data_IF_446532695135
#
_entry.id   IF_446532695135
#
_cell.length_a   1.000
_cell.length_b   1.000
_cell.length_c   1.000
_cell.angle_alpha   90.00
_cell.angle_beta   90.00
_cell.angle_gamma   90.00
#
_symmetry.space_group_name_H-M   'P 1'
#
loop_
_entity.id
_entity.type
_entity.pdbx_description
1 polymer ?
#
# COMPACT_ATOMS: atom_id res chain seq x y z
N UNK A 1 -11.98 32.68 -4.94
CA UNK A 1 -13.49 33.67 -5.38
C UNK A 1 -14.32 32.42 -5.33
N UNK A 2 -15.20 32.66 -5.59
CA UNK A 2 -16.61 31.22 -5.57
C UNK A 2 -16.52 30.74 -7.03
N UNK A 3 -16.15 31.61 -8.06
CA UNK A 3 -15.96 31.13 -9.33
C UNK A 3 -15.06 29.40 -9.27
N UNK A 4 -13.85 30.04 -8.31
CA UNK A 4 -12.63 29.18 -8.47
C UNK A 4 -13.32 28.04 -7.40
N UNK A 5 -14.13 27.91 -6.49
CA UNK A 5 -14.23 26.91 -6.17
C UNK A 5 -15.55 26.12 -6.24
N UNK A 6 -16.14 26.47 -7.85
CA UNK A 6 -17.43 25.60 -8.27
C UNK A 6 -16.60 24.68 -9.44
N UNK A 7 -15.55 25.71 -9.64
CA UNK A 7 -14.68 25.18 -10.88
C UNK A 7 -14.16 23.91 -10.40
N UNK A 8 -13.60 23.94 -9.26
CA UNK A 8 -13.11 22.73 -8.16
C UNK A 8 -13.36 21.64 -7.79
N UNK A 9 -15.32 22.35 -8.18
CA UNK A 9 -15.40 20.92 -7.49
C UNK A 9 -16.71 20.50 -8.50
N UNK A 10 -16.58 21.10 -9.67
CA UNK A 10 -17.05 20.57 -11.40
C UNK A 10 -16.06 19.48 -11.68
N UNK A 11 -14.65 19.84 -11.03
CA UNK A 11 -13.51 18.98 -11.33
C UNK A 11 -13.03 17.73 -10.67
N UNK A 12 -13.72 17.89 -10.11
CA UNK A 12 -14.01 16.84 -8.67
C UNK A 12 -15.12 15.83 -8.64
N UNK A 13 -16.11 16.66 -8.80
CA UNK A 13 -17.36 15.92 -9.73
C UNK A 13 -16.72 15.03 -11.03
N UNK A 14 -15.96 15.96 -12.03
CA UNK A 14 -15.65 14.90 -13.26
C UNK A 14 -14.88 13.85 -12.71
N UNK A 15 -14.32 14.00 -11.75
CA UNK A 15 -12.59 12.66 -11.23
C UNK A 15 -13.11 11.66 -10.66
N UNK A 16 -14.44 12.11 -9.72
CA UNK A 16 -15.32 11.11 -9.27
C UNK A 16 -16.25 10.35 -9.69
N UNK A 17 -16.02 9.35 -9.84
CA UNK A 17 -16.89 8.34 -10.77
C UNK A 17 -18.41 8.17 -9.63
N UNK A 18 -19.25 8.47 -10.04
CA UNK A 18 -20.13 8.64 -8.88
C UNK A 18 -20.68 7.16 -8.68
N UNK A 19 -19.94 6.15 -8.42
CA UNK A 19 -20.49 4.54 -8.04
C UNK A 19 -22.09 4.52 -7.78
N UNK A 20 -22.71 5.67 -7.53
CA UNK A 20 -24.08 5.03 -6.93
C UNK A 20 -25.28 5.07 -8.42
N UNK A 21 -24.78 5.51 -9.39
CA UNK A 21 -25.51 5.87 -10.49
C UNK A 21 -25.32 4.79 -11.66
N UNK A 22 -25.99 3.69 -11.98
CA UNK A 22 -25.82 3.17 -13.48
C UNK A 22 -25.64 1.83 -12.78
N UNK A 23 -25.59 1.04 -14.45
CA UNK A 23 -25.72 -0.69 -13.71
C UNK A 23 -24.44 -1.05 -13.38
N UNK A 24 -24.51 -1.64 -11.89
CA UNK A 24 -23.54 -1.64 -10.87
C UNK A 24 -22.60 -2.64 -11.51
N UNK A 25 -22.57 -3.58 -12.30
CA UNK A 25 -21.40 -4.66 -13.27
C UNK A 25 -20.77 -4.08 -13.63
N UNK A 26 -21.10 -2.74 -14.68
CA UNK A 26 -20.45 -1.96 -15.25
C UNK A 26 -19.71 -0.88 -14.95
N UNK A 27 -19.98 -0.39 -14.08
CA UNK A 27 -19.30 0.41 -12.90
C UNK A 27 -18.27 -0.44 -12.53
N UNK A 28 -18.46 -1.63 -11.57
CA UNK A 28 -17.58 -2.48 -11.21
C UNK A 28 -16.00 -2.79 -11.84
N UNK A 29 -16.37 -2.95 -13.22
CA UNK A 29 -15.53 -3.64 -14.23
C UNK A 29 -14.93 -2.39 -14.70
N UNK A 30 -15.33 -1.31 -14.85
CA UNK A 30 -14.84 -0.31 -14.97
C UNK A 30 -13.79 0.16 -14.36
N UNK A 31 -14.12 0.47 -12.61
CA UNK A 31 -13.38 -0.01 -11.73
C UNK A 31 -11.91 -0.54 -11.51
N UNK A 32 -12.47 -1.35 -11.84
CA UNK A 32 -11.38 -2.94 -11.55
C UNK A 32 -10.43 -2.75 -12.63
N UNK A 33 -10.31 -2.00 -13.79
CA UNK A 33 -9.37 -2.46 -14.90
C UNK A 33 -8.18 -0.96 -14.57
N UNK A 34 -8.21 -0.19 -13.78
CA UNK A 34 -7.11 0.24 -13.08
C UNK A 34 -6.32 -0.46 -12.29
N UNK A 35 -7.17 -0.93 -11.53
CA UNK A 35 -6.56 -1.92 -10.01
C UNK A 35 -6.14 -3.22 -10.70
N UNK A 36 -6.45 -3.42 -11.91
CA UNK A 36 -5.44 -4.38 -12.67
C UNK A 36 -4.54 -4.18 -12.78
N UNK A 37 -4.19 -2.98 -13.77
CA UNK A 37 -3.22 -2.62 -14.66
C UNK A 37 -2.37 -2.06 -13.12
N UNK A 38 -2.78 -1.56 -12.42
CA UNK A 38 -1.72 -1.18 -11.11
C UNK A 38 -1.25 -2.22 -10.35
N UNK A 39 -1.49 -3.40 -10.24
CA UNK A 39 -1.08 -4.98 -9.64
C UNK A 39 -0.59 -5.15 -10.51
N UNK A 40 -0.85 -5.39 -12.23
CA UNK A 40 0.44 -5.87 -13.08
C UNK A 40 1.95 -5.08 -13.17
N UNK A 41 1.66 -3.44 -13.12
CA UNK A 41 2.75 -2.73 -12.93
C UNK A 41 3.23 -2.82 -11.75
N UNK A 42 2.54 -3.13 -10.54
CA UNK A 42 3.41 -3.92 -9.18
C UNK A 42 4.54 -5.01 -9.59
N UNK A 43 3.54 -6.13 -10.08
CA UNK A 43 4.27 -7.42 -10.40
C UNK A 43 5.73 -7.11 -11.27
N UNK A 44 5.70 -6.39 -12.34
CA UNK A 44 6.64 -6.08 -13.00
C UNK A 44 8.05 -5.08 -12.23
N UNK A 45 7.66 -4.59 -11.47
CA UNK A 45 8.64 -3.74 -10.76
C UNK A 45 8.82 -4.70 -9.65
N UNK A 46 8.43 -5.82 -8.77
CA UNK A 46 8.92 -6.54 -8.31
C UNK A 46 9.70 -7.80 -8.73
N UNK A 47 9.70 -8.29 -9.89
CA UNK A 47 10.68 -8.57 -10.86
C UNK A 47 11.64 -7.90 -11.53
N UNK A 48 11.62 -6.43 -11.57
CA UNK A 48 12.48 -5.73 -11.85
C UNK A 48 13.78 -5.63 -10.90
N UNK A 49 12.91 -5.65 -9.68
CA UNK A 49 13.87 -5.25 -8.32
C UNK A 49 14.60 -6.77 -7.73
N UNK A 50 14.05 -7.92 -7.95
CA UNK A 50 14.98 -9.19 -7.78
C UNK A 50 16.18 -9.37 -8.84
N UNK A 51 15.71 -8.83 -10.36
CA UNK A 51 16.90 -8.98 -10.96
C UNK A 51 17.98 -7.79 -11.10
N UNK A 52 17.65 -6.68 -10.75
CA UNK A 52 18.30 -5.39 -9.74
C UNK A 52 19.45 -6.56 -8.87
N UNK A 53 18.88 -6.99 -7.79
CA UNK A 53 19.78 -7.40 -6.48
C UNK A 53 20.36 -8.44 -7.02
N UNK A 54 19.82 -9.33 -7.70
CA UNK A 54 20.82 -10.61 -8.33
C UNK A 54 21.96 -10.16 -9.18
N UNK A 55 21.93 -9.03 -9.92
CA UNK A 55 22.84 -8.88 -10.85
C UNK A 55 23.87 -7.46 -10.10
N UNK A 56 23.23 -6.98 -8.89
CA UNK A 56 24.63 -6.32 -8.34
C UNK A 56 25.03 -6.47 -6.99
N UNK A 57 24.17 -7.24 -6.19
CA UNK A 57 24.50 -7.44 -4.97
C UNK A 57 24.91 -9.15 -5.07
N UNK A 58 24.79 -9.85 -5.83
CA UNK A 58 24.74 -11.49 -5.90
C UNK A 58 24.24 -12.60 -5.51
N UNK A 59 24.63 -13.70 -5.58
CA UNK A 59 23.62 -15.17 -5.28
C UNK A 59 23.51 -15.12 -3.83
N UNK A 60 24.20 -14.31 -2.93
CA UNK A 60 24.05 -14.54 -1.57
C UNK A 60 22.83 -13.41 -1.18
N UNK A 61 23.20 -12.33 -1.36
CA UNK A 61 21.84 -11.53 -1.42
C UNK A 61 20.44 -11.81 -1.87
N UNK A 62 20.67 -12.01 -2.74
CA UNK A 62 19.37 -12.68 -3.47
C UNK A 62 18.98 -14.04 -2.69
N UNK A 63 19.68 -15.08 -2.25
CA UNK A 63 19.32 -15.91 -1.16
C UNK A 63 18.78 -15.40 -0.40
N UNK A 64 19.20 -14.28 0.30
CA UNK A 64 18.76 -13.43 1.97
C UNK A 64 17.28 -12.87 1.71
N UNK A 65 17.20 -12.30 0.44
CA UNK A 65 16.26 -12.12 0.22
C UNK A 65 14.64 -12.50 0.01
N UNK A 66 15.42 -13.84 -0.63
CA UNK A 66 14.55 -15.00 -0.69
C UNK A 66 13.97 -15.86 0.44
N UNK A 67 14.78 -15.95 1.67
CA UNK A 67 14.49 -16.46 2.35
C UNK A 67 13.54 -15.77 3.23
N UNK A 68 13.71 -14.59 3.82
CA UNK A 68 13.08 -13.34 3.98
C UNK A 68 11.69 -13.18 3.42
N UNK A 69 11.47 -13.97 2.60
CA UNK A 69 10.38 -12.86 1.29
C UNK A 69 8.46 -13.28 2.18
N UNK A 70 8.28 -14.57 2.84
CA UNK A 70 7.47 -14.76 3.68
C UNK A 70 7.17 -14.19 4.52
N UNK A 71 8.13 -13.26 5.07
CA UNK A 71 7.56 -12.48 6.49
C UNK A 71 7.61 -11.49 5.81
N UNK A 72 8.07 -10.75 4.94
CA UNK A 72 7.68 -9.39 3.76
C UNK A 72 6.23 -9.33 3.24
N UNK A 73 6.15 -10.51 2.74
CA UNK A 73 4.03 -10.92 2.53
C UNK A 73 3.69 -11.11 3.57
N UNK A 74 3.60 -11.98 4.68
CA UNK A 74 3.01 -11.49 5.76
C UNK A 74 2.53 -10.09 6.71
N UNK A 75 3.61 -9.39 6.72
CA UNK A 75 3.85 -7.78 6.89
C UNK A 75 2.93 -7.10 6.25
N UNK A 76 3.13 -6.67 4.93
CA UNK A 76 2.46 -6.49 3.85
C UNK A 76 0.84 -6.79 3.98
N UNK A 77 0.95 -7.96 3.80
CA UNK A 77 -0.87 -8.23 3.96
C UNK A 77 -1.73 -7.98 5.57
N UNK A 78 -0.59 -7.60 6.60
CA UNK A 78 -1.12 -7.18 7.62
C UNK A 78 -1.72 -5.67 7.17
N UNK A 79 -0.76 -5.07 6.73
CA UNK A 79 -0.81 -3.62 6.73
C UNK A 79 -1.96 -3.30 5.55
N UNK A 80 -2.14 -4.18 4.22
CA UNK A 80 -2.87 -3.89 2.86
C UNK A 80 -4.20 -3.91 4.16
N UNK A 81 -4.26 -5.28 4.79
CA UNK A 81 -6.02 -5.98 5.59
C UNK A 81 -6.26 -4.61 6.07
N UNK A 82 -5.30 -4.26 6.95
CA UNK A 82 -5.69 -2.80 8.21
C UNK A 82 -6.68 -1.64 7.34
N UNK A 83 -5.52 -1.68 6.24
CA UNK A 83 -5.81 -0.54 5.59
C UNK A 83 -6.91 -0.42 4.48
N UNK A 84 -7.14 -1.37 4.03
CA UNK A 84 -8.62 -1.60 3.56
C UNK A 84 -9.88 -1.97 4.69
N UNK A 85 -9.29 -2.74 5.49
CA UNK A 85 -10.32 -2.45 6.97
C UNK A 85 -11.33 -1.14 7.09
N UNK A 86 -10.33 -0.28 7.05
CA UNK A 86 -10.54 0.94 7.12
C UNK A 86 -11.03 2.26 6.30
N UNK A 87 -11.35 1.44 5.13
CA UNK A 87 -11.11 2.27 3.89
C UNK A 87 -12.80 1.83 3.39
N UNK A 88 -13.39 0.71 4.21
CA UNK A 88 -14.50 0.29 3.91
C UNK A 88 -15.65 0.98 4.81
N UNK A 89 -15.49 1.65 5.95
CA UNK A 89 -16.04 2.49 6.69
C UNK A 89 -16.55 4.24 6.35
N UNK A 90 -15.42 4.29 5.84
CA UNK A 90 -14.69 5.60 4.74
C UNK A 90 -15.62 5.94 3.60
N UNK A 91 -15.82 5.00 3.10
CA UNK A 91 -16.71 4.44 1.67
C UNK A 91 -18.07 4.06 2.06
N UNK A 92 -18.56 3.38 2.95
CA UNK A 92 -19.71 3.60 3.34
C UNK A 92 -20.49 5.15 3.68
N UNK A 93 -19.36 5.88 4.57
CA UNK A 93 -19.92 6.94 4.97
C UNK A 93 -20.00 8.29 3.77
N UNK A 94 -19.16 7.75 3.27
CA UNK A 94 -19.09 8.41 1.28
C UNK A 94 -20.43 8.08 0.50
N UNK A 95 -20.83 7.04 0.58
CA UNK A 95 -21.98 6.30 -0.10
C UNK A 95 -23.28 6.89 0.73
N UNK A 96 -23.04 7.44 1.26
CA UNK A 96 -24.59 8.06 2.79
C UNK A 96 -24.45 9.42 2.54
N UNK A 97 -23.24 10.12 1.93
CA UNK A 97 -23.33 11.41 1.89
C UNK A 97 -22.81 12.28 2.95
N UNK A 98 -22.33 11.48 4.07
CA UNK A 98 -21.94 11.49 5.42
C UNK A 98 -20.54 12.34 5.75
N UNK A 99 -20.75 13.12 5.09
CA UNK A 99 -19.31 13.96 4.64
C UNK A 99 -18.10 14.18 5.96
N UNK A 100 -19.17 14.45 7.20
CA UNK A 100 -18.64 14.44 8.78
C UNK A 100 -18.02 13.46 9.13
N UNK A 101 -19.12 12.19 8.96
CA UNK A 101 -18.30 11.05 9.03
C UNK A 101 -17.54 10.37 8.08
N UNK A 102 -17.26 11.19 7.16
CA UNK A 102 -15.62 11.00 6.47
C UNK A 102 -14.63 11.47 6.89
N UNK A 103 -15.02 12.30 7.32
CA UNK A 103 -13.38 13.48 7.95
C UNK A 103 -13.26 12.46 9.34
N UNK A 104 -14.12 11.90 10.36
CA UNK A 104 -14.26 11.74 11.37
C UNK A 104 -13.14 9.97 11.30
N UNK A 105 -13.65 9.17 10.11
CA UNK A 105 -13.12 8.06 10.15
C UNK A 105 -11.69 8.32 9.00
N UNK A 106 -11.25 9.13 8.37
CA UNK A 106 -10.19 9.26 7.99
C UNK A 106 -9.36 9.56 8.99
N UNK A 107 -9.52 10.65 9.72
CA UNK A 107 -9.02 11.13 11.01
C UNK A 107 -8.79 9.87 12.07
N UNK A 108 -9.67 9.17 12.21
CA UNK A 108 -9.39 8.12 12.78
C UNK A 108 -8.76 7.09 12.47
N UNK A 109 -8.93 6.58 11.27
CA UNK A 109 -7.99 5.53 10.57
C UNK A 109 -6.41 5.90 10.47
N UNK A 110 -6.37 6.99 10.57
CA UNK A 110 -5.03 7.90 10.35
C UNK A 110 -4.40 7.25 12.00
N UNK A 111 -5.27 7.77 12.48
CA UNK A 111 -4.77 7.93 14.19
C UNK A 111 -3.96 6.32 14.13
N UNK A 112 -5.21 5.68 13.86
CA UNK A 112 -5.37 3.79 14.70
C UNK A 112 -4.14 3.38 13.56
N UNK A 113 -3.95 3.71 12.39
CA UNK A 113 -2.97 2.86 11.32
C UNK A 113 -1.62 3.16 11.97
N UNK A 114 -1.01 5.13 12.06
CA UNK A 114 -0.15 5.35 12.81
C UNK A 114 0.31 4.71 13.90
N UNK A 115 -0.69 4.14 15.24
CA UNK A 115 -0.70 3.61 16.42
C UNK A 115 0.18 2.21 16.36
N UNK A 116 -1.03 1.45 15.39
CA UNK A 116 -0.85 -0.02 15.12
C UNK A 116 0.72 -0.13 14.27
N UNK A 117 0.89 0.57 13.54
CA UNK A 117 2.75 0.64 12.68
C UNK A 117 3.62 0.64 13.46
N UNK A 118 3.39 1.76 14.64
CA UNK A 118 4.82 2.23 15.70
C UNK A 118 4.56 0.87 16.64
N UNK A 119 3.72 0.11 16.94
CA UNK A 119 3.64 -0.71 17.81
C UNK A 119 4.51 -2.34 17.38
N UNK A 120 3.80 -2.34 15.80
CA UNK A 120 4.25 -3.33 15.14
C UNK A 120 5.44 -3.52 14.60
N UNK A 121 5.99 -2.44 14.21
CA UNK A 121 7.73 -2.08 14.20
C UNK A 121 8.29 -2.33 15.32
N UNK A 122 8.12 -1.91 16.41
CA UNK A 122 9.08 -2.07 17.69
C UNK A 122 8.87 -3.41 17.81
N UNK A 123 7.55 -4.11 17.92
CA UNK A 123 7.48 -5.65 18.13
C UNK A 123 8.23 -6.07 17.13
N UNK A 124 8.34 -5.86 16.04
CA UNK A 124 9.05 -6.88 14.68
C UNK A 124 10.50 -6.04 14.95
N UNK A 125 11.17 -5.07 15.59
CA UNK A 125 12.23 -5.15 15.90
C UNK A 125 12.90 -5.21 16.85
N UNK A 126 12.36 -5.83 17.98
CA UNK A 126 12.19 -6.47 19.44
C UNK A 126 12.99 -7.47 19.17
N UNK A 127 12.09 -8.61 18.66
CA UNK A 127 11.68 -9.75 18.33
C UNK A 127 12.51 -10.56 16.49
N UNK A 128 13.21 -9.07 15.68
CA UNK A 128 13.61 -10.17 14.47
C UNK A 128 14.41 -10.84 14.55
N UNK A 129 15.68 -10.95 15.99
CA UNK A 129 16.42 -12.07 15.87
C UNK A 129 15.84 -13.85 16.12
N UNK A 130 14.82 -13.99 17.04
CA UNK A 130 13.93 -14.48 17.34
C UNK A 130 13.19 -15.46 15.52
N UNK A 131 12.43 -13.97 15.25
CA UNK A 131 11.79 -14.30 13.96
C UNK A 131 12.83 -15.23 12.95
N UNK A 132 14.11 -14.31 12.52
CA UNK A 132 14.71 -14.93 11.82
C UNK A 132 15.19 -16.82 12.15
N UNK A 133 15.42 -16.89 13.30
CA UNK A 133 15.56 -18.12 13.72
C UNK A 133 14.95 -19.25 13.75
N UNK A 134 13.95 -18.52 13.80
CA UNK A 134 12.50 -19.43 13.81
C UNK A 134 11.97 -20.25 12.12
N UNK A 135 12.34 -18.83 11.14
CA UNK A 135 12.85 -19.33 10.09
C UNK A 135 13.64 -20.14 8.95
N UNK A 136 14.32 -20.58 10.18
CA UNK A 136 15.82 -21.35 9.73
C UNK A 136 16.49 -20.80 8.67
N UNK A 137 16.91 -19.32 9.00
CA UNK A 137 17.73 -18.65 7.96
C UNK A 137 19.19 -19.11 8.04
N UNK A 138 19.75 -19.48 6.95
CA UNK A 138 21.27 -20.73 6.77
C UNK A 138 22.14 -19.07 7.51
N UNK A 139 22.92 -19.69 8.00
CA UNK A 139 23.86 -18.78 8.90
C UNK A 139 24.60 -18.20 7.75
N UNK A 140 25.55 -18.32 6.66
CA UNK A 140 26.05 -17.91 5.37
C UNK A 140 25.29 -16.38 4.82
N UNK A 141 23.68 -16.47 4.85
CA UNK A 141 23.07 -15.23 4.31
C UNK A 141 22.36 -14.48 5.31
N UNK A 142 22.69 -14.79 6.84
CA UNK A 142 22.11 -14.38 8.04
C UNK A 142 21.74 -12.76 8.04
N UNK A 143 23.21 -12.36 7.63
CA UNK A 143 23.38 -10.73 8.13
C UNK A 143 22.53 -10.13 7.18
N UNK A 144 22.68 -10.54 5.78
CA UNK A 144 22.28 -10.20 4.64
C UNK A 144 20.45 -9.54 5.09
N UNK A 145 20.40 -10.83 5.31
CA UNK A 145 18.70 -11.06 5.48
C UNK A 145 18.27 -10.38 6.62
N UNK A 146 19.11 -10.32 8.06
CA UNK A 146 18.73 -9.54 9.09
C UNK A 146 19.03 -7.90 8.58
N UNK A 147 19.41 -7.27 7.85
CA UNK A 147 19.56 -5.84 7.40
C UNK A 147 18.86 -4.85 6.71
N UNK A 148 18.26 -6.37 5.63
CA UNK A 148 17.36 -6.51 4.18
C UNK A 148 16.18 -6.38 5.53
N UNK A 149 15.53 -7.15 6.12
CA UNK A 149 13.80 -7.20 6.88
C UNK A 149 14.30 -5.88 7.71
N UNK A 150 15.43 -5.60 8.74
CA UNK A 150 15.20 -4.20 9.52
C UNK A 150 15.11 -3.03 8.60
N UNK A 151 15.91 -2.92 7.26
CA UNK A 151 15.25 -1.85 6.49
C UNK A 151 14.31 -1.92 6.17
N UNK A 152 13.49 -2.81 5.57
CA UNK A 152 12.06 -3.24 5.63
C UNK A 152 11.02 -2.69 6.53
N UNK A 153 11.47 -3.24 7.85
CA UNK A 153 10.39 -3.03 8.85
C UNK A 153 10.44 -1.38 9.61
N UNK A 154 11.75 -1.14 9.04
CA UNK A 154 11.71 0.88 9.20
C UNK A 154 10.84 1.59 8.39
N UNK A 155 10.78 1.02 7.22
CA UNK A 155 10.13 1.73 5.94
C UNK A 155 8.41 1.40 6.12
N UNK A 156 8.31 0.59 7.10
CA UNK A 156 7.02 0.08 6.94
C UNK A 156 5.53 1.62 7.30
N UNK A 157 6.26 2.54 8.05
CA UNK A 157 5.89 3.94 8.07
C UNK A 157 5.27 4.29 6.95
N UNK A 158 6.15 4.79 5.88
CA UNK A 158 6.11 5.32 4.17
C UNK A 158 5.45 3.99 3.82
N UNK A 159 5.16 2.73 3.90
CA UNK A 159 4.20 1.90 3.27
C UNK A 159 2.99 1.72 3.64
N UNK A 160 2.93 1.96 5.18
CA UNK A 160 1.53 2.05 5.28
C UNK A 160 0.85 3.49 5.56
N UNK A 161 1.52 4.02 5.34
CA UNK A 161 1.28 6.06 4.79
C UNK A 161 0.33 5.84 3.45
N UNK A 162 1.18 4.98 2.45
CA UNK A 162 0.91 5.14 0.90
C UNK A 162 -0.40 4.16 0.79
N UNK A 163 -0.59 2.88 1.33
CA UNK A 163 -1.51 2.08 1.58
C UNK A 163 -3.07 2.97 1.85
N UNK A 164 -2.64 3.43 3.00
CA UNK A 164 -3.73 4.53 4.07
C UNK A 164 -4.41 5.08 3.13
N UNK A 165 -3.55 5.72 2.19
CA UNK A 165 -3.92 6.95 1.33
C UNK A 165 -4.71 6.27 0.28
N UNK A 166 -4.24 5.36 -0.87
CA UNK A 166 -4.05 4.46 -1.79
C UNK A 166 -5.68 3.71 -1.15
N UNK A 167 -5.85 3.49 -0.33
CA UNK A 167 -6.91 2.88 0.10
C UNK A 167 -8.10 3.66 0.52
N UNK A 168 -7.85 4.87 0.90
CA UNK A 168 -9.08 5.99 0.86
C UNK A 168 -9.93 6.66 0.06
N UNK A 169 -8.46 6.82 -1.15
CA UNK A 169 -8.88 7.74 -2.12
C UNK A 169 -9.76 6.49 -3.24
N UNK A 170 -9.63 5.47 -3.25
CA UNK A 170 -10.09 4.47 -3.91
C UNK A 170 -11.77 4.22 -3.32
N UNK A 171 -11.57 4.22 -1.76
CA UNK A 171 -13.15 4.21 -0.97
C UNK A 171 -14.07 5.77 -1.58
N UNK A 172 -13.29 6.50 -1.96
CA UNK A 172 -13.86 7.79 -2.44
C UNK A 172 -13.92 7.49 -4.26
N UNK A 173 -14.05 6.66 -4.52
CA UNK A 173 -14.50 6.31 -6.12
C UNK A 173 -13.28 6.72 -6.98
N UNK A 174 -12.04 6.92 -7.01
CA UNK A 174 -11.17 7.38 -7.37
C UNK A 174 -10.42 6.19 -7.44
N UNK A 175 -9.86 5.57 -8.67
CA UNK A 175 -8.81 4.00 -8.72
C UNK A 175 -7.69 4.66 -9.63
N UNK A 176 -7.60 5.71 -10.43
CA UNK A 176 -6.55 6.48 -11.15
C UNK A 176 -5.58 7.14 -10.12
N UNK A 177 -6.17 7.74 -9.27
CA UNK A 177 -4.95 8.78 -8.64
C UNK A 177 -3.79 7.75 -8.22
N UNK A 178 -4.09 6.70 -7.77
CA UNK A 178 -2.94 5.45 -6.75
C UNK A 178 -2.24 4.72 -8.03
N UNK A 179 -3.11 4.32 -9.14
CA UNK A 179 -2.36 3.90 -10.40
C UNK A 179 -1.56 4.99 -10.76
N UNK A 180 -1.43 6.59 -10.99
CA UNK A 180 -0.41 7.32 -11.68
C UNK A 180 1.13 7.21 -10.86
N UNK A 181 0.77 7.46 -9.21
CA UNK A 181 1.65 7.19 -8.16
C UNK A 181 2.46 6.42 -8.35
N UNK A 182 1.64 5.16 -8.63
CA UNK A 182 2.08 3.77 -9.00
C UNK A 182 2.62 3.29 -10.02
N UNK A 183 2.63 4.17 -11.06
CA UNK A 183 3.69 3.73 -11.67
C UNK A 183 5.17 5.13 -11.82
N UNK A 184 4.77 6.21 -11.64
CA UNK A 184 5.90 7.04 -10.93
C UNK A 184 6.50 6.46 -10.58
N UNK A 185 6.52 6.05 -9.27
CA UNK A 185 7.16 4.95 -7.85
C UNK A 185 8.05 4.12 -8.92
N UNK A 186 7.72 3.43 -9.90
CA UNK A 186 7.68 2.29 -10.46
C UNK A 186 8.76 2.51 -11.25
N UNK A 187 9.32 3.73 -11.80
CA UNK A 187 9.67 4.67 -13.32
C UNK A 187 11.13 4.96 -11.82
N UNK A 188 10.83 5.44 -11.18
CA UNK A 188 11.63 5.90 -10.30
C UNK A 188 12.88 5.22 -9.77
N UNK A 189 11.90 3.92 -9.33
CA UNK A 189 12.72 2.69 -8.69
C UNK A 189 13.62 2.07 -9.68
N UNK A 190 13.47 1.98 -11.12
CA UNK A 190 14.38 1.21 -12.17
C UNK A 190 15.22 2.55 -12.88
N UNK A 191 15.49 3.82 -12.47
CA UNK A 191 16.42 4.42 -12.82
C UNK A 191 17.04 4.47 -11.55
#
# INVERSE_FOLDING_TARGET
>A
SAASDVYKRQRLDEMINDLTKGAPLKLMLLFSIPLLIGNIFQQFYNVADIIIVGRTLGMNALAAVGAVSPLFFLIMFIIVGLTNGFSVITGQRFGAKDYDGVRRSVTMSTILSFAFTLIFTLVCAIFMHQILFLMNVPADIYKDAYYYIQIVVLGLFVANFYNLLASIIRALGDSMTPLYCLIIASILNII
#
